data_IF_044139246579
#
_entry.id   IF_044139246579
#
_cell.length_a   1.000
_cell.length_b   1.000
_cell.length_c   1.000
_cell.angle_alpha   90.00
_cell.angle_beta   90.00
_cell.angle_gamma   90.00
#
_symmetry.space_group_name_H-M   'P 1'
#
loop_
_entity.id
_entity.type
_entity.pdbx_description
1 polymer ?
#
# COMPACT_ATOMS: atom_id res chain seq x y z
N UNK A 1 -15.51 -1.05 38.17
CA UNK A 1 -14.46 -0.17 38.23
C UNK A 1 -13.68 -1.21 37.75
N UNK A 2 -13.43 -2.81 38.36
CA UNK A 2 -12.33 -4.03 37.72
C UNK A 2 -12.76 -4.21 36.73
N UNK A 3 -13.94 -3.75 35.58
CA UNK A 3 -13.81 -4.03 34.28
C UNK A 3 -13.09 -3.20 33.16
N UNK A 4 -13.00 -1.97 33.73
CA UNK A 4 -11.88 -0.81 32.91
C UNK A 4 -10.52 -1.41 32.74
N UNK A 5 -10.51 -2.04 34.29
CA UNK A 5 -8.75 -2.68 34.44
C UNK A 5 -8.00 -3.85 33.77
N UNK A 6 -9.02 -4.66 34.03
CA UNK A 6 -9.65 -6.42 32.52
C UNK A 6 -9.32 -6.02 31.56
N UNK A 7 -8.29 -5.20 30.48
CA UNK A 7 -8.56 -5.29 29.28
C UNK A 7 -7.27 -6.67 28.76
N UNK A 8 -7.67 -7.13 27.66
CA UNK A 8 -6.58 -7.93 26.94
C UNK A 8 -5.31 -7.65 26.76
N UNK A 9 -5.04 -6.46 27.20
CA UNK A 9 -3.94 -5.72 26.68
C UNK A 9 -3.30 -5.93 28.36
N UNK A 10 -3.99 -5.54 29.39
CA UNK A 10 -3.48 -5.19 30.48
C UNK A 10 -3.37 -7.01 30.83
N UNK A 11 -4.24 -8.09 30.85
CA UNK A 11 -3.97 -9.26 31.23
C UNK A 11 -2.72 -9.90 30.32
N UNK A 12 -2.73 -9.85 29.26
CA UNK A 12 -1.06 -10.22 28.31
C UNK A 12 -0.19 -9.18 28.61
N UNK A 13 -0.06 -7.91 29.40
CA UNK A 13 0.92 -7.68 29.96
C UNK A 13 1.45 -7.77 31.02
N UNK A 14 0.24 -8.74 31.89
CA UNK A 14 1.03 -9.18 32.96
C UNK A 14 1.55 -10.73 33.09
N UNK A 15 1.23 -11.14 31.89
CA UNK A 15 1.54 -12.37 31.67
C UNK A 15 3.04 -12.56 31.16
N UNK A 16 3.44 -11.55 30.03
CA UNK A 16 4.21 -11.41 28.85
C UNK A 16 5.35 -10.15 29.14
N UNK A 17 4.88 -9.53 29.46
CA UNK A 17 5.32 -8.01 29.75
C UNK A 17 5.74 -7.25 28.53
N UNK A 18 4.85 -7.04 27.77
CA UNK A 18 5.05 -6.51 26.83
C UNK A 18 5.28 -5.06 26.89
N UNK A 19 5.14 -3.99 28.03
CA UNK A 19 5.38 -2.81 28.50
C UNK A 19 7.52 -2.78 28.40
N UNK A 20 7.51 -4.09 28.96
CA UNK A 20 9.11 -4.47 29.01
C UNK A 20 10.01 -4.90 27.60
N UNK A 21 9.10 -4.67 26.11
CA UNK A 21 9.91 -5.18 24.89
C UNK A 21 10.47 -4.17 24.28
N UNK A 22 11.52 -3.41 24.28
CA UNK A 22 12.38 -2.57 23.47
C UNK A 22 12.31 -2.45 21.85
N UNK A 23 11.96 -2.04 21.42
CA UNK A 23 11.85 -2.04 19.92
C UNK A 23 12.82 -0.66 20.17
N UNK A 24 13.95 -1.11 18.75
CA UNK A 24 14.75 -0.30 18.40
C UNK A 24 14.69 -0.13 16.65
N UNK A 25 15.09 1.32 15.80
CA UNK A 25 14.88 1.66 15.20
C UNK A 25 16.30 2.06 14.47
N UNK A 26 16.96 1.97 13.86
CA UNK A 26 17.98 2.33 13.22
C UNK A 26 18.31 3.55 11.98
N UNK A 27 17.60 4.73 11.91
CA UNK A 27 17.62 5.69 11.29
C UNK A 27 19.18 5.77 10.89
N UNK A 28 19.17 6.17 9.31
CA UNK A 28 20.58 6.23 8.70
C UNK A 28 20.80 7.22 8.08
N UNK A 29 21.14 8.36 8.62
CA UNK A 29 21.82 9.60 8.01
C UNK A 29 23.24 9.69 7.40
N UNK A 30 23.84 10.90 7.02
CA UNK A 30 25.04 10.57 6.09
C UNK A 30 26.04 10.11 6.30
N UNK A 31 26.73 10.56 7.55
CA UNK A 31 27.49 9.84 8.57
C UNK A 31 27.53 9.09 9.90
N UNK A 32 26.35 8.32 9.80
CA UNK A 32 26.11 7.88 10.76
C UNK A 32 24.73 6.73 11.06
N UNK A 33 24.35 5.72 12.21
CA UNK A 33 23.41 5.06 12.00
C UNK A 33 22.53 5.55 13.77
N UNK A 34 22.08 6.33 13.95
CA UNK A 34 21.58 6.81 15.53
C UNK A 34 20.31 5.74 16.07
N UNK A 35 20.25 4.52 16.71
CA UNK A 35 18.95 4.27 17.30
C UNK A 35 17.87 4.84 17.51
N UNK A 36 16.94 4.88 17.35
CA UNK A 36 15.48 5.50 17.57
C UNK A 36 14.70 4.43 18.52
N UNK A 37 13.97 4.60 20.03
CA UNK A 37 13.16 3.90 20.11
C UNK A 37 11.93 3.59 19.39
N UNK A 38 11.11 2.90 19.38
CA UNK A 38 9.27 2.73 18.85
C UNK A 38 8.34 4.27 20.04
N UNK A 39 8.45 4.36 20.80
CA UNK A 39 8.31 5.03 21.09
C UNK A 39 8.46 6.57 21.31
N UNK A 40 9.49 7.09 20.53
CA UNK A 40 9.98 8.17 19.89
C UNK A 40 9.46 8.27 18.46
N UNK A 41 9.51 7.44 17.94
CA UNK A 41 9.06 7.19 16.67
C UNK A 41 7.62 7.70 15.74
N UNK A 42 6.90 6.51 16.95
CA UNK A 42 5.16 6.65 16.89
C UNK A 42 5.05 7.68 17.55
N UNK A 43 5.61 8.94 18.09
CA UNK A 43 5.03 10.20 18.03
C UNK A 43 5.59 10.72 16.71
N UNK A 44 5.83 10.58 15.97
CA UNK A 44 6.16 11.15 14.68
C UNK A 44 5.02 11.37 14.10
N UNK A 45 3.68 12.36 13.89
CA UNK A 45 2.98 12.27 12.96
C UNK A 45 3.30 13.26 11.57
N UNK A 46 3.66 12.37 10.79
CA UNK A 46 4.00 12.83 9.08
C UNK A 46 4.12 11.68 8.67
N UNK A 47 5.61 11.64 7.22
CA UNK A 47 5.80 10.81 6.27
C UNK A 47 6.95 10.12 7.58
N UNK A 48 7.27 10.40 7.86
CA UNK A 48 8.61 9.36 9.04
C UNK A 48 8.06 8.36 9.92
N UNK A 49 6.95 8.95 10.20
CA UNK A 49 5.94 7.86 10.81
C UNK A 49 5.48 6.71 10.45
N UNK A 50 4.73 6.86 8.74
CA UNK A 50 4.38 6.42 7.78
C UNK A 50 6.01 5.45 7.63
N UNK A 51 6.59 5.72 7.47
CA UNK A 51 7.65 4.97 6.75
C UNK A 51 8.37 3.72 8.46
N UNK A 52 8.43 4.02 8.95
CA UNK A 52 8.71 3.50 9.91
C UNK A 52 7.34 2.16 10.42
N UNK A 53 6.05 2.68 10.41
CA UNK A 53 5.25 2.17 10.79
C UNK A 53 5.71 0.89 9.87
N UNK A 54 5.27 1.48 8.74
CA UNK A 54 5.74 0.39 7.29
C UNK A 54 6.93 -0.42 7.38
N UNK A 55 8.12 -0.26 7.97
CA UNK A 55 9.46 -0.74 8.41
C UNK A 55 8.78 -2.04 9.45
N UNK A 56 8.49 -2.02 10.52
CA UNK A 56 8.13 -2.54 11.55
C UNK A 56 7.11 -3.85 11.13
N UNK A 57 6.36 -3.21 10.58
CA UNK A 57 4.78 -3.96 9.49
C UNK A 57 5.48 -5.34 8.67
N UNK A 58 6.53 -4.47 8.20
CA UNK A 58 6.57 -6.01 6.99
C UNK A 58 7.89 -6.61 7.55
N UNK A 59 8.68 -6.13 8.37
CA UNK A 59 9.08 -7.03 9.76
C UNK A 59 7.94 -8.33 10.15
N UNK A 60 7.12 -7.18 10.85
CA UNK A 60 6.64 -8.26 11.56
C UNK A 60 5.74 -9.52 10.61
N UNK A 61 5.50 -9.49 9.24
CA UNK A 61 5.40 -9.82 8.48
C UNK A 61 6.22 -11.35 7.94
N UNK A 62 7.08 -10.22 7.61
CA UNK A 62 8.10 -11.21 7.53
C UNK A 62 8.39 -12.33 8.66
N UNK A 63 8.54 -11.91 9.67
CA UNK A 63 8.45 -12.85 10.90
C UNK A 63 7.76 -13.83 11.17
N UNK A 64 6.15 -13.60 11.01
CA UNK A 64 5.23 -14.19 11.67
C UNK A 64 4.54 -15.36 9.91
N UNK A 65 5.65 -15.10 9.07
CA UNK A 65 5.60 -16.23 7.99
C UNK A 65 6.92 -17.59 8.08
N UNK A 66 7.80 -17.08 9.29
CA UNK A 66 9.25 -17.96 8.76
C UNK A 66 8.32 -19.15 9.60
N UNK A 67 8.15 -19.77 9.08
CA UNK A 67 7.33 -21.36 9.67
C UNK A 67 8.94 -22.16 10.49
N UNK A 68 8.79 -22.69 11.47
CA UNK A 68 10.20 -23.00 12.26
C UNK A 68 10.73 -24.22 11.57
N UNK A 69 9.62 -24.82 10.65
CA UNK A 69 10.08 -25.86 9.90
C UNK A 69 10.68 -25.34 8.74
N UNK A 70 10.83 -24.21 8.00
CA UNK A 70 11.82 -23.83 6.82
C UNK A 70 13.07 -23.55 6.98
N UNK A 71 13.83 -23.98 7.75
CA UNK A 71 15.37 -23.58 8.02
C UNK A 71 16.01 -23.79 6.44
N UNK A 72 15.48 -23.84 5.12
CA UNK A 72 16.04 -23.82 3.76
C UNK A 72 15.55 -23.31 2.72
N UNK A 73 14.16 -22.84 3.02
CA UNK A 73 13.48 -21.87 2.09
C UNK A 73 14.52 -20.80 1.55
N UNK A 74 15.74 -20.64 1.25
CA UNK A 74 16.06 -19.54 0.57
C UNK A 74 15.48 -18.55 -0.39
N UNK A 75 14.32 -18.55 -0.33
CA UNK A 75 13.60 -17.87 -1.43
C UNK A 75 12.20 -17.27 -0.47
N UNK A 76 11.97 -16.05 0.35
CA UNK A 76 11.55 -15.46 1.23
C UNK A 76 10.03 -15.46 0.46
N UNK A 77 8.60 -15.76 1.34
CA UNK A 77 7.46 -16.28 0.37
C UNK A 77 7.13 -14.35 0.31
N UNK A 78 6.64 -14.31 -1.13
CA UNK A 78 5.83 -13.33 -1.52
C UNK A 78 5.14 -12.99 -0.85
N UNK A 79 5.05 -11.53 0.00
CA UNK A 79 3.68 -11.09 0.67
C UNK A 79 3.05 -9.75 -0.24
N UNK A 80 1.79 -9.93 0.51
CA UNK A 80 0.87 -8.53 -0.12
C UNK A 80 0.21 -7.53 0.08
N UNK A 81 0.68 -6.30 0.11
CA UNK A 81 0.34 -5.68 1.37
C UNK A 81 -0.82 -4.61 0.16
N UNK A 82 -1.88 -4.72 0.70
CA UNK A 82 -3.20 -3.75 0.21
C UNK A 82 -3.71 -2.37 1.02
N UNK A 83 -2.97 -1.04 0.51
CA UNK A 83 -3.22 0.30 1.15
C UNK A 83 -4.34 0.81 0.39
N UNK A 84 -5.36 1.39 1.53
CA UNK A 84 -6.35 2.69 1.09
C UNK A 84 -5.54 4.05 1.51
N UNK A 85 -5.38 4.45 -0.02
CA UNK A 85 -4.41 5.85 0.55
C UNK A 85 -3.10 6.13 1.60
N UNK A 86 -2.36 5.36 0.88
CA UNK A 86 -1.24 5.06 1.63
C UNK A 86 -0.79 6.37 1.62
N UNK A 87 -0.70 7.21 0.63
CA UNK A 87 0.06 8.47 0.30
C UNK A 87 -0.95 10.00 1.24
N UNK A 88 -2.16 9.91 1.41
CA UNK A 88 -2.73 10.95 2.09
C UNK A 88 -2.27 12.36 2.07
N UNK A 89 -1.03 12.97 2.70
CA UNK A 89 -0.63 14.46 2.59
C UNK A 89 0.93 14.30 1.89
N UNK A 90 1.28 13.34 2.18
CA UNK A 90 2.82 13.25 1.69
C UNK A 90 3.22 12.73 0.33
N UNK A 91 3.25 13.54 -0.45
CA UNK A 91 3.75 13.64 -1.93
C UNK A 91 5.36 13.86 -1.89
N UNK A 92 5.51 13.89 -1.11
CA UNK A 92 7.42 13.78 -0.82
C UNK A 92 7.78 12.61 -1.59
N UNK A 93 8.81 12.84 -2.35
CA UNK A 93 9.78 12.08 -3.35
C UNK A 93 10.07 11.09 -2.29
N UNK A 94 10.80 12.03 -1.26
CA UNK A 94 12.00 11.24 -0.29
C UNK A 94 11.42 10.25 0.72
N UNK A 95 10.12 10.13 0.74
CA UNK A 95 9.39 8.71 1.14
C UNK A 95 8.94 7.44 0.59
N UNK A 96 8.69 7.78 -0.37
CA UNK A 96 8.22 6.67 -1.37
C UNK A 96 9.26 5.71 -1.79
N UNK A 97 10.47 6.42 -2.63
CA UNK A 97 11.76 5.70 -2.39
C UNK A 97 11.76 4.78 -1.79
N UNK A 98 12.50 5.17 -0.11
CA UNK A 98 12.36 4.39 0.92
C UNK A 98 11.72 3.08 0.86
N UNK A 99 10.07 3.51 0.84
CA UNK A 99 9.21 2.61 0.91
C UNK A 99 9.31 2.09 -0.43
N UNK A 100 9.93 2.08 -1.49
CA UNK A 100 9.25 0.90 -2.34
C UNK A 100 11.06 0.02 -1.98
N UNK A 101 11.84 0.29 -2.18
CA UNK A 101 13.15 -0.03 -1.93
C UNK A 101 13.13 -1.22 -0.42
N UNK A 102 11.86 -1.03 0.46
CA UNK A 102 12.22 -1.86 1.56
C UNK A 102 10.96 -2.97 1.20
N UNK A 103 9.85 -2.60 0.24
CA UNK A 103 9.18 -3.52 -0.43
C UNK A 103 9.69 -4.29 -1.28
N UNK A 104 10.84 -4.18 -2.09
CA UNK A 104 11.35 -4.81 -3.23
C UNK A 104 12.54 -6.21 -2.12
N UNK A 105 12.99 -5.13 -0.66
CA UNK A 105 14.24 -5.79 -0.24
C UNK A 105 13.35 -7.19 0.83
N UNK A 106 12.28 -6.54 1.17
CA UNK A 106 11.48 -7.60 1.95
C UNK A 106 10.62 -8.67 1.14
N UNK A 107 10.56 -8.90 -0.45
CA UNK A 107 9.60 -9.36 -1.26
C UNK A 107 7.95 -9.16 -0.83
N UNK A 108 8.06 -8.12 -0.57
CA UNK A 108 6.32 -7.05 -0.81
C UNK A 108 5.78 -6.66 -1.86
N UNK A 109 4.88 -7.32 -2.43
CA UNK A 109 4.34 -6.48 -3.37
C UNK A 109 3.10 -5.50 -3.10
N UNK A 110 2.91 -4.40 -3.41
CA UNK A 110 2.11 -3.46 -2.93
C UNK A 110 0.95 -3.13 -3.56
N UNK A 111 -0.11 -2.90 -3.47
CA UNK A 111 -1.41 -2.85 -3.62
C UNK A 111 -1.66 -1.00 -3.15
N UNK A 112 -1.98 0.04 -3.72
CA UNK A 112 -2.20 1.02 -3.03
C UNK A 112 -3.33 1.57 -3.90
N UNK A 113 -4.54 1.83 -3.42
CA UNK A 113 -5.80 2.80 -3.92
C UNK A 113 -5.27 4.19 -3.32
N UNK A 114 -5.20 4.89 -4.48
CA UNK A 114 -5.18 6.67 -4.36
C UNK A 114 -6.20 7.69 -4.82
N UNK A 115 -6.06 8.64 -4.53
CA UNK A 115 -7.14 9.58 -5.29
C UNK A 115 -5.85 10.69 -5.88
N UNK A 116 -4.47 10.59 -5.37
CA UNK A 116 -3.35 11.38 -5.63
C UNK A 116 -2.73 11.15 -6.98
N UNK A 117 -2.67 11.55 -8.07
CA UNK A 117 -2.44 11.76 -9.47
C UNK A 117 -0.96 12.32 -9.47
N UNK A 118 -0.19 12.80 -8.75
CA UNK A 118 0.87 13.46 -9.36
C UNK A 118 1.93 12.32 -9.26
N UNK A 119 2.85 12.67 -10.53
CA UNK A 119 3.88 12.10 -11.23
C UNK A 119 5.39 11.52 -10.32
N UNK A 120 5.32 12.06 -9.11
CA UNK A 120 6.06 11.70 -7.86
C UNK A 120 5.61 10.59 -7.24
N UNK A 121 4.23 9.94 -7.16
CA UNK A 121 3.62 8.99 -7.13
C UNK A 121 3.64 7.33 -8.11
N UNK A 122 2.91 7.77 -9.24
CA UNK A 122 2.94 7.27 -10.48
C UNK A 122 4.19 6.83 -10.87
N UNK A 123 5.16 7.18 -10.76
CA UNK A 123 6.50 7.18 -11.57
C UNK A 123 7.12 5.74 -10.41
N UNK A 124 7.01 5.66 -9.28
CA UNK A 124 7.40 4.99 -8.01
C UNK A 124 6.35 2.93 -8.49
N UNK A 125 5.22 2.99 -9.46
CA UNK A 125 5.23 1.83 -9.53
C UNK A 125 5.29 1.42 -10.30
N UNK A 126 5.38 0.23 -11.09
CA UNK A 126 5.91 -0.40 -11.87
C UNK A 126 4.15 -0.78 -13.18
N UNK A 127 2.99 -0.92 -12.50
CA UNK A 127 1.93 -0.99 -12.81
C UNK A 127 0.71 0.17 -12.39
N UNK A 128 0.28 1.03 -13.33
CA UNK A 128 -0.51 2.10 -12.84
C UNK A 128 -1.98 1.59 -13.58
N UNK A 129 -2.82 1.68 -12.64
CA UNK A 129 -4.72 1.24 -12.97
C UNK A 129 -5.01 2.98 -12.69
N UNK A 130 -5.63 3.83 -13.84
CA UNK A 130 -6.69 4.83 -13.54
C UNK A 130 -8.00 4.70 -13.39
N UNK A 131 -8.43 4.84 -12.60
CA UNK A 131 -10.30 4.92 -12.78
C UNK A 131 -11.25 6.43 -12.76
N UNK A 132 -11.65 5.95 -14.10
CA UNK A 132 -12.43 7.32 -14.85
C UNK A 132 -13.69 7.24 -14.38
N UNK A 133 -14.82 7.82 -14.00
CA UNK A 133 -16.30 7.75 -13.28
C UNK A 133 -16.80 8.74 -14.66
N UNK A 134 -17.08 7.87 -15.68
CA UNK A 134 -18.33 8.44 -17.19
C UNK A 134 -19.59 8.57 -16.35
N UNK A 135 -19.98 9.34 -17.48
CA UNK A 135 -21.65 9.35 -16.99
C UNK A 135 -22.21 8.38 -18.07
N UNK A 136 -23.23 7.46 -17.82
CA UNK A 136 -23.95 6.88 -18.67
C UNK A 136 -25.47 7.43 -19.40
N UNK A 137 -25.43 7.26 -20.76
CA UNK A 137 -26.57 7.62 -21.60
C UNK A 137 -27.98 6.69 -20.99
N UNK A 138 -27.69 5.80 -20.39
CA UNK A 138 -28.28 4.83 -20.34
C UNK A 138 -30.17 5.26 -19.98
N UNK A 139 -29.66 5.91 -18.82
CA UNK A 139 -31.20 6.25 -18.06
C UNK A 139 -30.98 7.68 -17.62
N UNK A 140 -31.70 8.82 -18.40
CA UNK A 140 -31.78 9.91 -17.95
C UNK A 140 -30.66 10.70 -17.15
N UNK A 141 -29.11 10.51 -17.29
CA UNK A 141 -28.57 11.08 -17.39
C UNK A 141 -27.78 10.47 -15.40
N UNK A 142 -28.58 10.08 -15.09
CA UNK A 142 -28.75 9.88 -13.61
C UNK A 142 -26.73 8.50 -12.86
N UNK A 143 -27.14 7.37 -14.06
CA UNK A 143 -25.97 6.28 -14.06
C UNK A 143 -24.92 6.70 -14.14
N UNK A 144 -23.87 6.11 -13.69
CA UNK A 144 -22.03 6.71 -13.41
C UNK A 144 -21.61 5.44 -13.82
N UNK A 145 -21.04 5.01 -14.65
CA UNK A 145 -20.40 4.08 -14.72
C UNK A 145 -18.32 3.82 -15.01
N UNK A 146 -17.88 3.01 -14.23
CA UNK A 146 -16.24 2.97 -13.96
C UNK A 146 -15.57 2.51 -15.30
N UNK A 147 -14.95 3.57 -15.39
CA UNK A 147 -13.60 2.91 -17.00
C UNK A 147 -11.88 2.88 -16.15
N UNK A 148 -11.72 1.39 -16.51
CA UNK A 148 -10.51 1.61 -15.62
C UNK A 148 -9.55 1.75 -17.45
N UNK A 149 -8.05 2.15 -17.25
CA UNK A 149 -7.43 2.52 -18.37
C UNK A 149 -6.15 1.94 -17.60
N UNK A 150 -5.28 1.13 -18.59
CA UNK A 150 -3.84 1.28 -17.84
C UNK A 150 -2.80 1.91 -18.51
N UNK A 151 -2.45 2.49 -17.41
CA UNK A 151 -1.49 3.93 -17.85
C UNK A 151 -0.20 3.24 -18.29
N UNK A 152 0.38 2.74 -16.92
CA UNK A 152 1.50 1.97 -17.03
C UNK A 152 1.96 0.85 -16.59
N UNK A 153 2.93 -0.03 -17.21
CA UNK A 153 2.63 -1.31 -17.13
C UNK A 153 3.08 -2.35 -18.46
N UNK A 154 3.71 -3.60 -17.80
CA UNK A 154 3.61 -4.65 -19.22
C UNK A 154 2.38 -4.34 -19.75
N UNK A 155 2.39 -4.92 -21.10
CA UNK A 155 0.56 -5.02 -21.15
C UNK A 155 0.02 -6.78 -21.21
N UNK A 156 -1.07 -6.43 -20.48
CA UNK A 156 -1.40 -7.78 -19.99
C UNK A 156 -1.77 -8.71 -21.01
N UNK A 157 -1.66 -9.76 -21.29
CA UNK A 157 -1.73 -11.22 -22.42
C UNK A 157 -3.03 -11.05 -22.00
N UNK A 158 -3.78 -10.59 -21.24
CA UNK A 158 -5.13 -11.41 -20.63
C UNK A 158 -5.93 -10.03 -20.54
N UNK A 159 -7.18 -9.50 -21.25
CA UNK A 159 -7.83 -9.18 -21.38
C UNK A 159 -8.64 -9.35 -19.54
N UNK A 160 -8.51 -8.25 -19.07
CA UNK A 160 -9.41 -8.09 -18.21
C UNK A 160 -10.95 -7.62 -18.28
N UNK A 161 -11.75 -9.10 -18.75
CA UNK A 161 -13.03 -8.92 -18.99
C UNK A 161 -13.54 -8.97 -17.64
N UNK A 162 -14.26 -7.34 -17.64
CA UNK A 162 -15.28 -7.10 -16.43
C UNK A 162 -16.62 -8.05 -16.67
N UNK A 163 -16.82 -8.88 -15.55
CA UNK A 163 -18.21 -9.86 -16.05
C UNK A 163 -18.97 -8.79 -16.41
N UNK A 164 -19.19 -7.67 -16.29
CA UNK A 164 -20.24 -6.91 -15.74
C UNK A 164 -20.14 -5.68 -17.55
N UNK A 165 -20.81 -6.26 -18.70
CA UNK A 165 -20.84 -4.85 -19.54
C UNK A 165 -19.73 -4.96 -20.50
N UNK A 166 -19.93 -5.23 -21.69
CA UNK A 166 -18.76 -5.28 -22.70
C UNK A 166 -19.45 -3.58 -23.36
N UNK A 167 -19.00 -2.24 -22.89
CA UNK A 167 -19.67 -1.23 -23.81
C UNK A 167 -18.68 -1.39 -24.83
N UNK A 168 -18.94 -1.60 -26.19
CA UNK A 168 -18.05 -1.29 -27.95
C UNK A 168 -18.53 0.64 -27.88
N UNK A 169 -17.17 1.27 -27.39
CA UNK A 169 -17.23 2.20 -28.43
C UNK A 169 -16.80 2.39 -29.93
N UNK A 170 -18.15 2.34 -30.99
CA UNK A 170 -17.99 2.24 -32.33
C UNK A 170 -18.15 4.12 -32.28
N UNK A 171 -17.01 4.32 -32.99
CA UNK A 171 -17.00 5.51 -34.25
C UNK A 171 -17.78 5.55 -34.91
N UNK A 172 -19.10 6.10 -34.45
CA UNK A 172 -19.87 6.56 -35.53
C UNK A 172 -19.49 7.92 -36.47
N UNK A 173 -18.36 7.14 -37.47
CA UNK A 173 -18.36 7.83 -38.93
C UNK A 173 -19.56 8.99 -38.94
N UNK A 174 -19.39 9.78 -39.13
CA UNK A 174 -20.27 11.15 -39.34
C UNK A 174 -20.82 10.56 -41.14
N UNK A 175 -21.72 10.33 -41.40
CA UNK A 175 -22.35 10.02 -42.73
C UNK A 175 -22.69 11.39 -43.35
N UNK A 176 -21.85 12.21 -44.17
CA UNK A 176 -21.76 13.41 -44.93
C UNK A 176 -23.02 13.10 -45.88
N UNK A 177 -24.40 13.98 -45.78
CA UNK A 177 -25.06 13.83 -46.88
C UNK A 177 -25.15 14.82 -47.41
N UNK A 178 -25.00 14.80 -48.80
CA UNK A 178 -24.61 15.56 -50.06
C UNK A 178 -26.71 16.07 -50.28
#
# INVERSE_FOLDING_TARGET
MLSKTITTVNLYNEVVSISNVDVKLYKVEEDRQIPISWNEVSKNSGGEGFLSAFVILSSLLSYMRKDDSEIFSTSGEGKVLIMDNPFAQTSSEHLLKPLMDIAKKSNTQLICFTGLGGDSILNRFDNVYVLDLKASKLRNGTQKYLVSTHEKGEELVHDLISSRFKIKEEEVEQMELF
#
